data_IF_484470869506
#
_entry.id   IF_484470869506
#
_cell.length_a   1.000
_cell.length_b   1.000
_cell.length_c   1.000
_cell.angle_alpha   90.00
_cell.angle_beta   90.00
_cell.angle_gamma   90.00
#
_symmetry.space_group_name_H-M   'P 1'
#
loop_
_entity.id
_entity.type
_entity.pdbx_description
1 polymer ?
#
# COMPACT_ATOMS: atom_id res chain seq x y z
N UNK A 1 21.61 -15.01 -12.58
CA UNK A 1 21.49 -14.66 -13.28
C UNK A 1 21.24 -13.94 -12.98
N UNK A 2 20.35 -13.98 -13.31
CA UNK A 2 20.11 -13.25 -13.07
C UNK A 2 19.71 -12.12 -13.05
N UNK A 3 19.75 -12.05 -12.89
CA UNK A 3 19.01 -10.98 -12.42
C UNK A 3 18.26 -10.78 -12.74
N UNK A 4 17.98 -10.73 -13.02
CA UNK A 4 17.54 -10.09 -13.54
C UNK A 4 16.68 -9.72 -13.12
N UNK A 5 16.62 -9.80 -13.12
CA UNK A 5 14.60 -9.52 -12.50
C UNK A 5 14.86 -8.26 -12.30
N UNK A 6 13.99 -7.83 -11.14
CA UNK A 6 13.79 -6.70 -11.08
C UNK A 6 14.89 -6.55 -9.82
N UNK A 7 15.85 -6.40 -10.43
CA UNK A 7 16.82 -5.94 -8.64
C UNK A 7 15.96 -5.16 -8.26
N UNK A 8 15.82 -4.01 -8.71
CA UNK A 8 15.57 -2.25 -8.48
C UNK A 8 14.69 -2.37 -7.68
N UNK A 9 13.63 -3.73 -7.22
CA UNK A 9 12.93 -3.46 -6.18
C UNK A 9 13.08 -4.42 -5.21
N UNK A 10 13.93 -4.83 -5.52
CA UNK A 10 14.31 -5.34 -4.23
C UNK A 10 14.64 -5.27 -2.76
N UNK A 11 14.06 -6.12 -1.82
CA UNK A 11 14.41 -5.05 -0.61
C UNK A 11 13.37 -3.75 -0.62
N UNK A 12 12.44 -3.48 -1.59
CA UNK A 12 11.02 -2.42 -1.17
C UNK A 12 9.95 -3.32 -0.59
N UNK A 13 9.39 -3.05 0.29
CA UNK A 13 8.26 -3.69 1.23
C UNK A 13 7.59 -2.86 0.63
N UNK A 14 5.95 -3.35 0.42
CA UNK A 14 4.79 -2.85 0.23
C UNK A 14 3.83 -3.62 1.06
N UNK A 15 2.95 -3.31 2.11
CA UNK A 15 1.81 -3.40 2.68
C UNK A 15 0.57 -3.49 2.40
N UNK A 16 -0.26 -4.22 2.01
CA UNK A 16 -1.50 -4.23 1.85
C UNK A 16 -2.69 -4.30 2.64
N UNK A 17 -3.60 -3.73 2.64
CA UNK A 17 -4.79 -3.75 3.72
C UNK A 17 -5.99 -3.96 3.07
N UNK A 18 -6.57 -4.78 3.31
CA UNK A 18 -7.60 -4.62 2.68
C UNK A 18 -8.84 -5.97 3.55
N UNK A 19 -9.97 -6.10 3.72
CA UNK A 19 -11.00 -6.99 4.03
C UNK A 19 -11.21 -8.13 3.08
N UNK A 20 -10.53 -8.16 2.02
CA UNK A 20 -11.27 -8.59 1.16
C UNK A 20 -10.02 -10.20 0.62
N UNK A 21 -10.35 -11.29 0.62
CA UNK A 21 -8.93 -12.12 0.37
C UNK A 21 -8.43 -12.02 -0.78
N UNK A 22 -9.55 -12.15 -1.80
CA UNK A 22 -9.87 -11.35 -3.26
C UNK A 22 -8.74 -10.37 -4.03
N UNK A 23 -8.99 -9.49 -3.17
CA UNK A 23 -8.13 -8.26 -3.15
C UNK A 23 -6.83 -8.32 -3.04
N UNK A 24 -6.54 -9.00 -1.43
CA UNK A 24 -5.25 -9.43 -1.15
C UNK A 24 -4.22 -9.87 -2.31
N UNK A 25 -5.07 -10.99 -2.60
CA UNK A 25 -4.67 -12.20 -3.48
C UNK A 25 -4.06 -11.97 -4.66
N UNK A 26 -4.99 -10.86 -5.27
CA UNK A 26 -4.53 -10.19 -6.52
C UNK A 26 -3.46 -9.12 -6.14
N UNK A 27 -3.52 -8.24 -5.17
CA UNK A 27 -2.40 -7.02 -5.00
C UNK A 27 -1.05 -7.97 -4.65
N UNK A 28 -1.22 -9.04 -4.10
CA UNK A 28 0.02 -10.22 -4.26
C UNK A 28 0.94 -10.63 -4.71
N UNK A 29 0.28 -11.54 -5.91
CA UNK A 29 0.38 -11.79 -6.95
C UNK A 29 1.27 -10.72 -8.31
N UNK A 30 0.61 -9.66 -8.40
CA UNK A 30 1.23 -8.51 -8.87
C UNK A 30 2.60 -7.78 -8.51
N UNK A 31 2.39 -7.28 -7.03
CA UNK A 31 3.48 -6.92 -6.30
C UNK A 31 4.87 -8.18 -6.39
N UNK A 32 4.22 -9.33 -6.66
CA UNK A 32 5.25 -10.13 -6.27
C UNK A 32 6.08 -9.96 -7.76
N UNK A 33 4.93 -10.37 -8.81
CA UNK A 33 5.36 -10.36 -10.08
C UNK A 33 6.85 -9.01 -10.46
N UNK A 34 6.33 -7.48 -9.85
CA UNK A 34 7.35 -6.50 -9.67
C UNK A 34 7.98 -6.62 -9.03
N UNK A 35 8.46 -7.81 -8.21
CA UNK A 35 9.73 -7.87 -7.69
C UNK A 35 10.04 -7.43 -6.01
N UNK A 36 8.72 -7.14 -5.79
CA UNK A 36 8.47 -6.43 -4.17
C UNK A 36 8.47 -7.42 -3.57
N UNK A 37 8.80 -6.97 -2.43
CA UNK A 37 8.47 -8.07 -0.78
C UNK A 37 6.98 -7.74 -0.49
N UNK A 38 5.81 -8.80 -0.12
CA UNK A 38 4.89 -8.11 -0.01
C UNK A 38 4.36 -8.47 1.54
N UNK A 39 3.71 -7.66 2.52
CA UNK A 39 2.95 -7.84 3.32
C UNK A 39 1.30 -7.77 3.23
N UNK A 40 0.85 -8.47 4.04
CA UNK A 40 -0.92 -8.12 3.58
C UNK A 40 -1.53 -8.09 5.27
N UNK A 41 -2.58 -7.30 5.31
CA UNK A 41 -3.07 -7.28 6.47
C UNK A 41 -4.93 -7.70 5.97
N UNK A 42 -5.64 -7.70 7.08
CA UNK A 42 -6.96 -7.77 6.55
C UNK A 42 -7.79 -7.06 7.71
N UNK A 43 -6.84 -6.38 8.34
CA UNK A 43 -7.75 -4.94 8.76
C UNK A 43 -7.23 -4.12 9.68
N UNK A 44 -7.38 -2.75 10.23
CA UNK A 44 -6.23 -1.84 10.54
C UNK A 44 -5.34 -2.15 11.55
N UNK A 45 -5.98 -2.99 12.71
CA UNK A 45 -5.29 -3.48 13.82
C UNK A 45 -4.59 -4.58 13.36
N UNK A 46 -4.66 -4.99 12.58
CA UNK A 46 -2.86 -6.19 11.99
C UNK A 46 -2.11 -5.63 11.16
N UNK A 47 -2.99 -4.06 10.44
CA UNK A 47 -1.89 -3.30 9.55
C UNK A 47 -0.60 -2.82 10.86
N UNK A 48 -1.69 -2.13 12.04
CA UNK A 48 -0.42 -1.61 12.63
C UNK A 48 0.63 -2.15 12.91
N UNK A 49 0.26 -3.47 13.34
CA UNK A 49 0.83 -4.27 14.03
C UNK A 49 2.08 -4.74 12.94
N UNK A 50 1.52 -4.48 11.23
CA UNK A 50 2.71 -4.97 10.69
C UNK A 50 3.91 -4.12 10.44
N UNK A 51 3.24 -3.15 10.13
CA UNK A 51 3.52 -1.41 10.07
C UNK A 51 4.92 -1.60 11.54
N UNK A 52 4.34 -1.63 12.67
CA UNK A 52 5.62 -1.77 13.51
C UNK A 52 6.55 -2.57 12.97
N UNK A 53 6.39 -3.88 12.69
CA UNK A 53 7.03 -4.68 12.98
C UNK A 53 8.11 -4.98 12.28
N UNK A 54 7.55 -4.51 11.16
CA UNK A 54 7.99 -4.59 9.15
C UNK A 54 8.62 -3.42 8.50
N UNK A 55 8.03 -2.20 8.71
CA UNK A 55 8.17 -1.08 8.07
C UNK A 55 8.23 -0.84 7.10
N UNK A 56 7.35 -0.79 6.46
CA UNK A 56 7.11 -1.00 4.97
C UNK A 56 7.14 0.23 4.55
N UNK A 57 7.67 -0.06 3.26
CA UNK A 57 8.22 1.35 2.52
C UNK A 57 6.92 2.46 1.75
N UNK A 58 5.76 1.27 1.67
CA UNK A 58 4.80 2.16 0.96
C UNK A 58 3.17 1.19 1.46
N UNK A 59 2.47 1.33 1.29
CA UNK A 59 1.16 0.73 2.04
C UNK A 59 -0.36 1.29 1.43
N UNK A 60 -0.61 0.11 0.94
CA UNK A 60 -1.91 0.38 -0.16
C UNK A 60 -3.36 -0.11 1.17
N UNK A 61 -4.01 0.89 1.20
CA UNK A 61 -5.05 0.49 2.42
C UNK A 61 -6.40 0.93 1.89
N UNK A 62 -7.23 -0.37 2.02
CA UNK A 62 -8.74 -0.12 1.97
C UNK A 62 -9.52 0.77 2.49
N UNK A 63 -10.39 1.28 1.96
CA UNK A 63 -11.03 2.79 3.07
C UNK A 63 -12.29 1.88 3.68
N UNK A 64 -13.13 1.18 3.03
CA UNK A 64 -13.87 0.32 3.78
C UNK A 64 -13.62 -0.64 4.65
N UNK A 65 -13.56 -0.79 5.90
CA UNK A 65 -12.90 -1.76 6.57
C UNK A 65 -13.78 -2.17 8.06
N UNK A 66 -14.14 -3.13 8.33
CA UNK A 66 -15.07 -2.86 9.79
C UNK A 66 -14.27 -2.47 10.89
N UNK A 67 -14.84 -1.96 11.83
CA UNK A 67 -13.79 -1.52 13.20
C UNK A 67 -12.72 -0.33 12.56
N UNK A 68 -12.22 -0.12 12.00
CA UNK A 68 -11.10 1.06 11.72
C UNK A 68 -11.10 0.60 10.52
N UNK A 69 -11.42 1.97 9.86
CA UNK A 69 -11.64 2.08 8.27
C UNK A 69 -10.22 2.91 8.16
N UNK A 70 -10.07 2.97 6.63
CA UNK A 70 -9.15 3.08 5.72
C UNK A 70 -8.67 4.84 6.25
N UNK A 71 -9.37 5.32 6.84
CA UNK A 71 -8.85 6.93 7.02
C UNK A 71 -8.62 6.82 8.56
N UNK A 72 -9.08 5.84 9.28
CA UNK A 72 -8.72 6.16 11.16
C UNK A 72 -7.51 5.76 10.69
N UNK A 73 -6.86 4.22 9.83
CA UNK A 73 -5.94 3.68 10.17
C UNK A 73 -4.60 4.38 9.26
N UNK A 74 -4.46 5.35 8.31
CA UNK A 74 -3.86 6.05 8.22
C UNK A 74 -3.28 7.16 8.66
N UNK A 75 -4.61 7.69 9.39
CA UNK A 75 -4.45 8.66 10.48
C UNK A 75 -3.26 8.25 11.62
N UNK A 76 -3.64 6.98 12.18
CA UNK A 76 -3.05 6.51 13.15
C UNK A 76 -1.74 6.10 12.87
N UNK A 77 -1.47 5.85 11.69
CA UNK A 77 0.15 5.34 10.92
C UNK A 77 0.83 7.18 11.14
N UNK A 78 -0.08 7.63 10.48
CA UNK A 78 0.46 8.99 10.12
C UNK A 78 1.13 9.64 11.40
N UNK A 79 0.32 9.41 12.57
CA UNK A 79 1.01 9.90 13.65
C UNK A 79 1.99 9.50 14.24
N UNK A 80 2.37 8.67 14.00
CA UNK A 80 4.19 7.81 14.39
C UNK A 80 4.72 9.15 13.65
N UNK A 81 6.11 9.12 14.14
CA UNK A 81 6.77 10.14 13.11
C UNK A 81 7.77 9.31 12.32
N UNK A 82 8.03 8.31 13.24
CA UNK A 82 8.57 7.16 12.13
C UNK A 82 7.76 6.71 10.85
N UNK A 83 6.96 7.00 10.98
CA UNK A 83 5.91 6.42 9.11
C UNK A 83 5.06 8.00 8.78
N UNK A 84 5.75 8.55 9.68
CA UNK A 84 4.75 10.01 8.83
C UNK A 84 5.05 10.33 7.42
N UNK A 85 6.21 9.83 6.69
CA UNK A 85 6.63 10.09 5.42
C UNK A 85 6.22 8.94 4.64
N UNK A 86 6.00 7.83 4.99
CA UNK A 86 5.36 6.57 4.41
C UNK A 86 4.30 6.64 3.62
N UNK A 87 4.18 6.74 2.66
CA UNK A 87 3.46 6.82 1.58
C UNK A 87 2.02 5.93 1.37
N UNK A 88 1.08 5.92 1.84
CA UNK A 88 -0.21 5.50 2.16
C UNK A 88 -1.34 5.91 0.60
N UNK A 89 -1.49 4.76 0.09
CA UNK A 89 -2.47 4.93 -0.91
C UNK A 89 -3.59 4.24 -0.69
N UNK A 90 -5.30 5.30 -0.81
CA UNK A 90 -6.08 4.13 -0.35
C UNK A 90 -7.03 4.09 -1.77
N UNK A 91 -7.34 2.61 -1.06
CA UNK A 91 -7.90 1.56 -2.25
C UNK A 91 -9.24 2.21 -2.09
N UNK A 92 -10.10 2.00 -2.95
CA UNK A 92 -11.62 3.29 -3.09
C UNK A 92 -12.14 2.04 -4.11
N UNK A 93 -13.33 1.60 -3.71
CA UNK A 93 -14.49 0.41 -4.79
C UNK A 93 -14.54 1.41 -5.97
N UNK A 94 -15.14 0.89 -7.09
CA UNK A 94 -15.74 1.94 -8.18
C UNK A 94 -16.53 2.20 -7.95
N UNK A 95 -17.54 2.23 -7.15
CA UNK A 95 -18.89 2.84 -6.59
C UNK A 95 -18.63 3.33 -5.15
N UNK A 96 -17.63 2.83 -4.51
CA UNK A 96 -17.06 3.58 -3.27
C UNK A 96 -17.00 5.53 -3.39
N UNK A 97 -17.55 6.12 -2.58
CA UNK A 97 -17.09 7.26 -2.36
C UNK A 97 -16.11 7.96 -1.73
N UNK A 98 -14.97 8.07 -2.81
CA UNK A 98 -13.27 8.39 -1.99
C UNK A 98 -13.50 9.69 -1.76
N UNK A 99 -13.11 10.21 -0.39
CA UNK A 99 -13.45 11.26 0.01
C UNK A 99 -12.17 12.00 0.21
N UNK A 100 -11.59 12.83 -1.21
CA UNK A 100 -10.43 13.38 -1.22
C UNK A 100 -9.61 13.89 -0.31
N UNK A 101 -10.72 15.01 0.40
CA UNK A 101 -10.45 16.34 1.28
C UNK A 101 -10.02 15.31 2.72
N UNK A 102 -10.87 14.19 2.97
CA UNK A 102 -10.62 13.26 4.52
C UNK A 102 -9.26 12.87 3.79
N UNK A 103 -8.71 12.10 2.62
CA UNK A 103 -7.50 11.33 2.36
C UNK A 103 -6.38 12.29 2.81
N UNK A 104 -6.67 13.31 2.22
CA UNK A 104 -5.15 14.25 2.59
C UNK A 104 -4.93 15.04 4.08
N UNK A 105 -6.47 14.76 5.25
CA UNK A 105 -6.38 15.32 6.23
C UNK A 105 -5.69 14.32 6.57
N UNK A 106 -5.67 13.44 6.61
CA UNK A 106 -5.20 11.98 7.12
C UNK A 106 -3.89 11.79 6.47
N UNK A 107 -3.33 12.31 5.59
CA UNK A 107 -2.38 12.58 5.37
C UNK A 107 -1.85 11.13 4.03
N UNK A 108 -2.93 10.60 3.36
CA UNK A 108 -2.51 9.50 2.12
C UNK A 108 -2.26 10.14 0.85
N UNK A 109 -1.17 10.20 0.16
CA UNK A 109 -0.53 10.23 -0.91
C UNK A 109 -1.70 10.31 -2.63
N UNK A 110 -2.51 9.18 -2.43
CA UNK A 110 -3.23 8.85 -3.43
C UNK A 110 -4.68 8.17 -3.26
N UNK A 111 -4.92 7.60 -4.49
CA UNK A 111 -6.15 6.42 -4.40
C UNK A 111 -6.19 5.93 -5.08
N UNK A 112 -6.59 4.70 -5.48
CA UNK A 112 -6.37 3.58 -6.51
C UNK A 112 -7.67 3.06 -6.74
N UNK A 113 -8.68 2.56 -7.72
CA UNK A 113 -9.59 2.04 -7.74
C UNK A 113 -10.06 0.76 -8.27
N UNK A 114 -10.26 0.30 -7.26
CA UNK A 114 -10.84 -1.60 -7.22
C UNK A 114 -12.00 -1.70 -8.20
N UNK A 115 -11.55 -2.85 -8.73
CA UNK A 115 -10.52 -3.48 -9.44
C UNK A 115 -9.52 -2.62 -10.14
N UNK A 116 -8.18 -3.05 -9.48
CA UNK A 116 -6.87 -2.50 -10.54
C UNK A 116 -6.40 -3.51 -11.48
N UNK A 117 -5.27 -3.07 -12.27
CA UNK A 117 -4.74 -3.58 -12.99
C UNK A 117 -3.43 -4.15 -12.59
N UNK A 118 -2.43 -5.15 -12.87
CA UNK A 118 -1.32 -5.23 -12.36
C UNK A 118 -0.13 -3.82 -12.63
N UNK A 119 -0.52 -3.33 -14.21
CA UNK A 119 -0.38 -1.94 -14.22
C UNK A 119 0.13 -0.58 -13.38
N UNK A 120 -1.30 -0.96 -13.45
CA UNK A 120 -1.90 0.14 -12.29
C UNK A 120 -1.45 0.29 -10.85
N UNK A 121 -0.68 -0.89 -10.45
CA UNK A 121 -0.67 -1.23 -9.09
C UNK A 121 1.06 -0.80 -8.57
N UNK A 122 2.07 -1.28 -10.03
CA UNK A 122 2.68 -1.62 -10.28
C UNK A 122 3.65 0.17 -10.47
N UNK A 123 3.10 0.80 -11.45
CA UNK A 123 3.15 2.71 -11.93
C UNK A 123 2.74 3.04 -10.54
N UNK A 124 1.77 2.76 -9.50
CA UNK A 124 1.70 3.35 -8.24
C UNK A 124 2.89 3.56 -7.35
N UNK A 125 3.63 2.05 -7.52
CA UNK A 125 4.53 1.92 -6.43
C UNK A 125 5.75 2.47 -7.13
N UNK A 126 5.78 2.22 -8.05
CA UNK A 126 7.10 3.17 -8.67
C UNK A 126 6.93 4.69 -8.84
N UNK A 127 5.92 5.13 -8.54
CA UNK A 127 5.81 6.77 -8.66
C UNK A 127 5.55 7.50 -7.15
N UNK A 128 5.28 6.54 -6.08
CA UNK A 128 5.36 6.90 -4.69
C UNK A 128 6.25 6.06 -3.61
N UNK A 129 6.67 5.30 -4.34
CA UNK A 129 7.30 4.37 -3.52
C UNK A 129 9.11 5.06 -3.05
N UNK A 130 9.81 4.40 -2.55
CA UNK A 130 11.56 4.91 -2.65
C UNK A 130 11.95 4.77 -4.18
N UNK A 131 13.27 5.70 -4.11
CA UNK A 131 13.86 5.66 -5.23
C UNK A 131 14.39 4.59 -5.24
N UNK A 132 14.65 4.07 -7.03
CA UNK A 132 15.13 2.80 -7.17
C UNK A 132 16.78 2.80 -7.72
N UNK A 133 17.37 2.46 -6.78
CA UNK A 133 18.60 3.12 -7.00
C UNK A 133 19.24 1.88 -7.64
N UNK A 134 20.15 2.23 -8.97
CA UNK A 134 20.92 1.22 -9.71
C UNK A 134 19.95 1.21 -11.05
N UNK A 135 19.22 2.08 -11.25
CA UNK A 135 18.45 2.33 -12.38
C UNK A 135 18.73 3.37 -12.52
N UNK A 136 20.14 2.93 -13.66
CA UNK A 136 20.94 4.10 -13.94
C UNK A 136 21.02 3.55 -15.64
#
# INVERSE_FOLDING_TARGET
MSNEGPAVAAGVKVLVIDDSNTIRRSAEIFLKQGGYQVLLAEDGFDALSKVNDHEPHLIFCDILMPRLDGYQTCAIIKRNAKFANTPVIMLSSKDGLFDKARGRMVGSQEYLTKPFTKDQLLQTVQQFGPAQEGVM
#
